data_IF_582389805612
#
_entry.id   IF_582389805612
#
_cell.length_a   1.000
_cell.length_b   1.000
_cell.length_c   1.000
_cell.angle_alpha   90.00
_cell.angle_beta   90.00
_cell.angle_gamma   90.00
#
_symmetry.space_group_name_H-M   'P 1'
#
loop_
_entity.id
_entity.type
_entity.pdbx_description
1 polymer ?
#
# COMPACT_ATOMS: atom_id res chain seq x y z
N UNK A 1 14.88 -21.82 8.52
CA UNK A 1 14.69 -20.53 8.29
C UNK A 1 15.96 -20.25 7.72
N UNK A 2 16.74 -19.91 6.80
CA UNK A 2 18.16 -19.06 6.93
C UNK A 2 18.14 -17.93 7.12
N UNK A 3 19.14 -16.89 7.40
CA UNK A 3 19.23 -15.62 8.05
C UNK A 3 18.92 -15.06 6.50
N UNK A 4 19.03 -15.29 5.18
CA UNK A 4 18.08 -14.91 4.49
C UNK A 4 16.60 -14.89 4.05
N UNK A 5 16.09 -16.22 4.13
CA UNK A 5 14.68 -15.84 4.84
C UNK A 5 13.91 -15.23 5.54
N UNK A 6 14.90 -14.96 6.48
CA UNK A 6 14.27 -13.71 7.71
C UNK A 6 14.13 -12.60 7.32
N UNK A 7 15.13 -12.17 6.74
CA UNK A 7 15.46 -10.99 6.28
C UNK A 7 14.29 -10.32 5.19
N UNK A 8 14.01 -11.97 4.11
CA UNK A 8 12.81 -11.43 3.19
C UNK A 8 11.68 -11.55 3.61
N UNK A 9 11.92 -11.96 4.74
CA UNK A 9 10.22 -12.48 5.42
C UNK A 9 10.33 -10.70 6.27
N UNK A 10 11.05 -10.39 6.50
CA UNK A 10 10.80 -8.90 7.64
C UNK A 10 10.51 -7.94 6.49
N UNK A 11 10.80 -7.97 5.32
CA UNK A 11 10.97 -6.85 4.06
C UNK A 11 9.46 -7.08 3.68
N UNK A 12 8.74 -8.45 3.37
CA UNK A 12 7.54 -8.40 3.19
C UNK A 12 6.70 -7.90 4.65
N UNK A 13 6.61 -8.48 5.47
CA UNK A 13 6.19 -7.62 6.41
C UNK A 13 6.12 -6.01 6.71
N UNK A 14 7.32 -5.61 6.53
CA UNK A 14 7.43 -3.82 6.46
C UNK A 14 6.74 -3.71 5.60
N UNK A 15 6.28 -4.09 4.22
CA UNK A 15 5.86 -3.18 2.94
C UNK A 15 4.52 -3.90 2.95
N UNK A 16 4.13 -4.66 3.91
CA UNK A 16 2.76 -4.93 4.35
C UNK A 16 1.98 -4.29 5.49
N UNK A 17 2.90 -4.17 6.51
CA UNK A 17 2.36 -3.06 7.47
C UNK A 17 1.56 -1.37 6.88
N UNK A 18 3.32 -0.66 5.72
CA UNK A 18 3.01 0.27 5.08
C UNK A 18 1.69 0.19 4.04
N UNK A 19 1.20 -0.66 3.63
CA UNK A 19 0.30 -1.05 2.63
C UNK A 19 -1.10 -1.10 3.59
N UNK A 20 -0.94 -1.50 4.98
CA UNK A 20 -1.73 -1.43 5.82
C UNK A 20 -2.09 0.30 6.39
N UNK A 21 -1.08 0.80 7.20
CA UNK A 21 -1.55 1.84 6.86
C UNK A 21 -1.89 2.99 5.94
N UNK A 22 -1.80 2.73 4.83
CA UNK A 22 -2.43 3.49 3.52
C UNK A 22 -3.63 3.10 3.80
N UNK A 23 -3.86 2.43 3.99
CA UNK A 23 -5.56 1.90 3.69
C UNK A 23 -6.46 3.03 4.76
N UNK A 24 -5.90 3.18 5.92
CA UNK A 24 -6.37 4.53 6.76
C UNK A 24 -6.85 5.16 5.88
N UNK A 25 -5.57 5.68 5.22
CA UNK A 25 -5.60 6.74 4.97
C UNK A 25 -6.43 6.90 3.71
N UNK A 26 -6.77 6.36 2.82
CA UNK A 26 -7.62 5.82 1.76
C UNK A 26 -9.21 5.83 2.28
N UNK A 27 -9.03 5.54 3.67
CA UNK A 27 -10.64 5.36 4.65
C UNK A 27 -11.29 6.30 4.35
N UNK A 28 -10.37 7.15 5.30
CA UNK A 28 -10.40 9.07 5.61
C UNK A 28 -10.95 9.51 4.81
N UNK A 29 -10.60 9.53 3.34
CA UNK A 29 -10.86 10.20 2.35
C UNK A 29 -12.02 9.62 1.84
N UNK A 30 -12.12 8.61 1.91
CA UNK A 30 -13.15 7.45 1.14
C UNK A 30 -14.80 8.30 1.84
N UNK A 31 -14.33 8.07 3.35
CA UNK A 31 -15.42 8.92 3.99
C UNK A 31 -15.71 10.39 3.97
N UNK A 32 -14.99 11.15 3.83
CA UNK A 32 -15.02 12.85 3.11
C UNK A 32 -15.99 12.76 1.83
N UNK A 33 -15.48 11.76 1.22
CA UNK A 33 -16.84 11.36 -0.03
C UNK A 33 -17.99 11.45 0.11
N UNK A 34 -18.06 10.28 0.59
CA UNK A 34 -19.14 9.69 1.63
C UNK A 34 -20.29 10.74 2.25
N UNK A 35 -19.65 11.81 2.96
CA UNK A 35 -19.96 12.48 3.82
C UNK A 35 -20.61 14.17 3.08
N UNK A 36 -19.73 13.76 1.61
CA UNK A 36 -20.11 15.28 1.59
C UNK A 36 -21.74 15.64 0.62
N UNK A 37 -21.97 16.60 0.64
CA UNK A 37 -23.48 17.43 0.48
C UNK A 37 -23.06 18.26 -1.29
N UNK A 38 -24.47 18.04 -1.33
CA UNK A 38 -24.38 18.38 -2.77
C UNK A 38 -23.77 20.34 -3.28
N UNK A 39 -23.69 20.39 -2.78
CA UNK A 39 -22.66 22.02 -2.80
C UNK A 39 -20.84 21.75 -2.36
N UNK A 40 -20.49 20.72 -1.86
CA UNK A 40 -18.91 20.35 -1.83
C UNK A 40 -18.37 20.45 -3.31
N UNK A 41 -16.95 20.22 -3.21
CA UNK A 41 -15.95 19.50 -4.64
C UNK A 41 -15.58 18.41 -4.66
N UNK A 42 -16.60 17.76 -5.12
CA UNK A 42 -17.14 16.24 -5.72
C UNK A 42 -16.04 15.81 -6.44
N UNK A 43 -15.83 16.58 -7.32
CA UNK A 43 -14.26 16.17 -8.48
C UNK A 43 -12.71 16.87 -7.48
N UNK A 44 -12.82 17.48 -6.73
CA UNK A 44 -11.45 17.12 -5.59
C UNK A 44 -11.49 16.38 -4.46
N UNK A 45 -12.97 15.72 -4.30
CA UNK A 45 -12.73 14.90 -2.95
C UNK A 45 -12.77 13.41 -3.91
N UNK A 46 -12.73 13.33 -4.94
CA UNK A 46 -12.64 11.93 -6.05
C UNK A 46 -11.23 12.20 -6.15
N UNK A 47 -10.35 13.64 -6.95
CA UNK A 47 -8.69 13.38 -7.32
C UNK A 47 -7.70 12.92 -5.65
N UNK A 48 -8.32 13.17 -5.10
CA UNK A 48 -7.42 12.52 -3.70
C UNK A 48 -7.58 11.68 -3.12
N UNK A 49 -9.12 11.16 -3.04
CA UNK A 49 -9.23 9.43 -3.18
C UNK A 49 -8.51 8.77 -4.14
N UNK A 50 -8.32 9.20 -5.26
CA UNK A 50 -7.41 8.27 -6.67
C UNK A 50 -6.01 8.25 -6.11
N UNK A 51 -5.83 9.51 -5.50
CA UNK A 51 -4.06 9.66 -5.26
C UNK A 51 -3.95 9.19 -4.12
N UNK A 52 -4.18 8.95 -3.09
CA UNK A 52 -4.20 8.06 -1.74
C UNK A 52 -4.43 6.32 -2.33
N UNK A 53 -4.98 6.60 -3.02
CA UNK A 53 -4.98 4.92 -3.62
C UNK A 53 -4.04 4.46 -4.83
N UNK A 54 -3.66 5.42 -5.29
CA UNK A 54 -2.63 5.49 -5.55
C UNK A 54 -0.98 5.72 -5.32
N UNK A 55 -0.77 6.20 -4.40
CA UNK A 55 0.05 5.79 -3.33
C UNK A 55 -0.17 4.52 -2.46
N UNK A 56 -0.97 4.26 -2.13
CA UNK A 56 -1.00 3.34 -1.34
C UNK A 56 -0.40 1.86 -2.73
N UNK A 57 -0.93 2.03 -4.10
CA UNK A 57 -0.90 1.17 -4.76
C UNK A 57 0.79 0.92 -4.93
N UNK A 58 1.39 2.31 -5.37
CA UNK A 58 2.89 2.72 -6.02
C UNK A 58 4.20 3.16 -5.07
N UNK A 59 3.40 3.29 -3.74
CA UNK A 59 4.37 3.71 -2.83
C UNK A 59 4.88 5.68 -2.66
N UNK A 60 4.24 6.15 -3.09
CA UNK A 60 4.35 7.74 -3.59
C UNK A 60 6.14 7.98 -3.71
N UNK A 61 6.18 8.58 -3.24
CA UNK A 61 8.50 9.20 -3.43
C UNK A 61 9.02 8.09 -2.52
N UNK A 62 8.37 7.27 -1.64
CA UNK A 62 9.66 6.57 -0.81
C UNK A 62 9.30 5.08 -1.14
N UNK A 63 8.73 4.67 -2.10
CA UNK A 63 8.96 3.24 -3.24
C UNK A 63 8.32 2.19 -2.02
N UNK A 64 7.68 2.51 -0.92
CA UNK A 64 7.00 1.32 -0.19
C UNK A 64 5.51 1.25 -0.66
N UNK A 65 4.91 0.03 -0.10
CA UNK A 65 3.10 -0.08 -0.44
C UNK A 65 3.16 -1.33 -1.27
N UNK A 66 2.09 -1.30 -1.92
CA UNK A 66 1.88 -3.15 -2.88
C UNK A 66 2.40 -3.64 -3.49
N UNK A 67 3.04 -2.47 -4.47
CA UNK A 67 4.20 -2.53 -5.52
C UNK A 67 5.13 -3.75 -4.75
N UNK A 68 6.01 -2.62 -3.82
CA UNK A 68 7.14 -2.99 -2.95
C UNK A 68 6.85 -4.50 -2.93
N UNK A 69 5.86 -4.27 -1.89
CA UNK A 69 5.23 -5.73 -1.20
C UNK A 69 5.17 -7.03 -2.25
N UNK A 70 4.38 -6.81 -3.35
CA UNK A 70 4.62 -7.60 -4.04
C UNK A 70 5.74 -8.53 -4.54
N UNK A 71 7.10 -7.36 -4.91
CA UNK A 71 8.24 -8.01 -5.05
C UNK A 71 8.71 -8.61 -3.69
N UNK A 72 8.48 -8.15 -2.57
CA UNK A 72 9.42 -8.46 -1.80
C UNK A 72 8.62 -9.77 -1.45
N UNK A 73 7.33 -10.10 -1.78
CA UNK A 73 6.57 -11.56 -1.49
C UNK A 73 7.06 -12.82 -2.89
N UNK A 74 7.63 -11.98 -4.18
CA UNK A 74 8.07 -12.40 -4.91
C UNK A 74 9.51 -13.30 -4.85
N UNK A 75 10.60 -12.24 -4.14
CA UNK A 75 12.00 -12.55 -3.70
C UNK A 75 11.49 -13.45 -2.64
N UNK A 76 10.91 -13.52 -1.75
CA UNK A 76 10.99 -14.46 -0.28
C UNK A 76 10.24 -15.88 -1.03
N UNK A 77 9.34 -15.74 -1.75
CA UNK A 77 8.88 -17.21 -2.34
C UNK A 77 9.86 -18.20 -3.05
N UNK A 78 10.86 -17.47 -4.38
CA UNK A 78 11.95 -17.68 -4.63
C UNK A 78 12.87 -18.36 -3.55
N UNK A 79 13.72 -18.46 -2.27
CA UNK A 79 13.56 -18.11 -1.37
C UNK A 79 13.46 -19.35 -0.62
N UNK A 80 12.09 -20.02 -0.82
CA UNK A 80 11.54 -21.31 -0.70
C UNK A 80 11.25 -22.14 -1.29
N UNK A 81 11.35 -22.09 -2.67
CA UNK A 81 11.39 -23.41 -3.34
C UNK A 81 12.98 -22.98 -4.62
N UNK A 82 14.01 -23.16 -3.45
CA UNK A 82 15.23 -22.92 -4.79
C UNK A 82 14.75 -24.15 -5.93
N UNK A 83 14.95 -23.49 -6.96
CA UNK A 83 15.28 -24.97 -7.99
C UNK A 83 16.32 -25.96 -7.90
#
# INVERSE_FOLDING_TARGET
>A
MTEEQDKALEKVNKEFKHVSESIADIHVAFHALKDAGPMDDLYGLLDDLEDRVKKARKGGLIGSGAKAHRKALEDYRELLQPE
#
